data_IF_414816039218
#
_entry.id   IF_414816039218
#
_cell.length_a   1.000
_cell.length_b   1.000
_cell.length_c   1.000
_cell.angle_alpha   90.00
_cell.angle_beta   90.00
_cell.angle_gamma   90.00
#
_symmetry.space_group_name_H-M   'P 1'
#
loop_
_entity.id
_entity.type
_entity.pdbx_description
1 polymer ?
#
# COMPACT_ATOMS: atom_id res chain seq x y z
N UNK A 1 6.20 8.74 3.97
CA UNK A 1 4.20 7.90 4.43
C UNK A 1 5.06 6.55 3.30
N UNK A 2 4.55 5.18 3.58
CA UNK A 2 4.13 4.14 2.66
C UNK A 2 3.05 3.41 3.43
N UNK A 3 2.36 2.69 2.35
CA UNK A 3 0.95 1.97 2.45
C UNK A 3 0.88 0.85 2.05
N UNK A 4 1.24 -0.06 2.55
CA UNK A 4 0.87 -1.39 1.78
C UNK A 4 0.95 -2.50 2.69
N UNK A 5 1.72 -3.75 2.10
CA UNK A 5 1.57 -4.94 2.36
C UNK A 5 2.64 -5.29 2.90
N UNK A 6 3.09 -6.16 4.16
CA UNK A 6 3.88 -7.11 4.39
C UNK A 6 3.88 -7.99 5.33
N UNK A 7 4.73 -9.14 5.43
CA UNK A 7 4.72 -10.35 6.59
C UNK A 7 4.83 -9.78 7.61
N UNK A 8 4.93 -10.56 8.84
CA UNK A 8 5.18 -10.64 10.53
C UNK A 8 6.19 -11.44 10.34
N UNK A 9 7.40 -11.62 11.10
CA UNK A 9 7.77 -10.31 11.73
C UNK A 9 8.23 -9.00 10.86
N UNK A 10 7.79 -7.88 10.71
CA UNK A 10 8.15 -6.51 9.73
C UNK A 10 9.16 -6.52 11.13
N UNK A 11 10.70 -5.85 10.47
CA UNK A 11 11.73 -4.66 10.88
C UNK A 11 11.05 -3.32 11.47
N UNK A 12 10.83 -3.18 12.30
CA UNK A 12 9.82 -1.64 13.39
C UNK A 12 10.93 -0.24 12.80
N UNK A 13 12.41 -0.65 12.05
CA UNK A 13 12.81 0.52 12.17
C UNK A 13 13.12 0.68 10.36
N UNK A 14 12.62 -0.01 9.39
CA UNK A 14 12.26 -0.07 8.25
C UNK A 14 11.07 0.40 7.39
N UNK A 15 11.08 1.28 6.07
CA UNK A 15 9.64 1.57 5.69
C UNK A 15 9.46 -0.04 4.95
N UNK A 16 7.56 -0.04 4.73
CA UNK A 16 7.37 -0.97 3.58
C UNK A 16 7.91 -0.88 2.49
N UNK A 17 7.89 -2.20 1.89
CA UNK A 17 8.68 -1.90 0.29
C UNK A 17 9.97 -2.26 0.20
N UNK A 18 10.67 -1.58 1.58
CA UNK A 18 12.10 -2.07 1.17
C UNK A 18 13.19 -2.75 1.75
N UNK A 19 11.94 -3.90 2.44
CA UNK A 19 12.56 -5.02 3.07
C UNK A 19 11.55 -6.41 2.67
N UNK A 20 12.41 -7.36 2.59
CA UNK A 20 11.74 -8.76 1.87
C UNK A 20 9.91 -8.79 2.26
N UNK A 21 9.43 -9.14 1.52
CA UNK A 21 8.04 -9.67 1.63
C UNK A 21 7.22 -9.29 2.18
N UNK A 22 7.57 -7.84 2.03
CA UNK A 22 6.76 -6.25 1.75
C UNK A 22 6.72 -5.38 0.22
N UNK A 23 5.34 -4.94 0.37
CA UNK A 23 5.03 -4.22 -0.94
C UNK A 23 4.86 -2.78 -0.74
N UNK A 24 4.81 -1.82 -0.73
CA UNK A 24 3.99 -0.31 -0.46
C UNK A 24 3.84 0.48 -1.30
N UNK A 25 3.19 1.51 -1.50
CA UNK A 25 3.15 2.31 -2.28
C UNK A 25 3.76 4.15 -0.99
N UNK A 26 4.68 4.37 -1.96
CA UNK A 26 5.38 5.90 -1.35
C UNK A 26 5.03 6.79 -1.62
N UNK A 27 4.61 7.79 -0.64
CA UNK A 27 3.52 9.08 -0.65
C UNK A 27 4.47 9.98 -1.30
N UNK A 28 5.77 10.35 -1.43
CA UNK A 28 6.96 11.30 -1.59
C UNK A 28 6.90 10.84 -3.26
N UNK A 29 6.66 10.20 -3.96
CA UNK A 29 7.11 9.77 -5.19
C UNK A 29 6.43 9.39 -6.07
N UNK A 30 4.98 8.57 -5.57
CA UNK A 30 4.42 7.73 -6.23
C UNK A 30 4.76 6.58 -6.79
N UNK A 31 5.85 6.01 -6.25
CA UNK A 31 6.44 4.56 -6.22
C UNK A 31 6.32 3.74 -5.14
N UNK A 32 5.94 2.34 -6.60
CA UNK A 32 5.86 1.47 -5.49
C UNK A 32 7.34 0.89 -5.32
N UNK A 33 7.67 0.44 -3.81
CA UNK A 33 8.65 -0.60 -3.89
C UNK A 33 8.14 -1.71 -3.34
N UNK A 34 8.65 -3.62 -4.06
CA UNK A 34 8.55 -4.02 -3.64
C UNK A 34 9.41 -5.17 -3.17
N UNK A 35 9.91 -5.22 -1.55
CA UNK A 35 10.83 -6.12 -1.74
C UNK A 35 12.45 -5.85 -1.67
N UNK A 36 12.55 -4.65 -1.94
CA UNK A 36 13.82 -4.24 -2.11
C UNK A 36 13.89 -2.10 -2.58
N UNK A 37 14.63 -1.96 -1.29
CA UNK A 37 14.82 -0.21 -1.39
C UNK A 37 15.34 0.81 -2.62
N UNK A 38 15.95 -0.74 -3.58
CA UNK A 38 16.64 0.24 -4.71
C UNK A 38 15.78 0.19 -6.14
N UNK A 39 14.88 -0.73 -6.05
CA UNK A 39 13.77 -0.93 -7.55
C UNK A 39 12.65 -0.45 -7.48
N UNK A 40 12.54 0.82 -6.95
CA UNK A 40 11.17 1.78 -6.92
C UNK A 40 10.72 1.84 -8.42
N UNK A 41 8.92 1.55 -8.49
CA UNK A 41 8.89 1.30 -9.58
C UNK A 41 7.95 2.72 -9.74
N UNK A 42 7.72 3.50 -10.84
CA UNK A 42 6.74 4.64 -10.97
C UNK A 42 4.96 3.92 -10.92
N UNK A 43 4.30 4.57 -10.35
CA UNK A 43 3.09 3.66 -10.43
C UNK A 43 1.65 4.74 -10.19
N UNK A 44 2.26 5.95 -9.43
CA UNK A 44 0.93 6.58 -9.39
C UNK A 44 1.16 8.06 -9.09
N UNK A 45 0.15 8.88 -8.84
CA UNK A 45 0.89 10.46 -8.01
C UNK A 45 0.99 10.51 -6.73
N UNK A 46 2.01 11.63 -6.73
CA UNK A 46 2.62 11.62 -5.10
C UNK A 46 1.05 11.66 -4.50
N UNK A 47 1.01 10.91 -3.10
CA UNK A 47 -0.24 11.37 -1.96
C UNK A 47 0.05 12.55 -1.21
N UNK A 48 -1.39 13.27 -1.04
CA UNK A 48 -1.08 14.53 -0.47
C UNK A 48 -2.16 14.21 0.36
N UNK A 49 -1.98 15.52 1.69
CA UNK A 49 -3.25 15.79 2.32
C UNK A 49 -4.36 15.61 1.86
N UNK A 50 -5.40 15.11 2.53
CA UNK A 50 -6.36 14.47 2.53
C UNK A 50 -6.77 13.85 1.41
N UNK A 51 -6.35 13.24 1.01
CA UNK A 51 -6.20 11.92 -0.24
C UNK A 51 -6.74 10.69 0.79
N UNK A 52 -7.61 9.76 0.04
CA UNK A 52 -8.03 8.69 1.07
C UNK A 52 -7.27 7.57 0.00
N UNK A 53 -6.67 6.98 0.42
CA UNK A 53 -5.57 5.95 -0.30
C UNK A 53 -6.16 4.59 -0.11
N UNK A 54 -6.69 3.65 -0.60
CA UNK A 54 -6.63 2.04 -0.86
C UNK A 54 -6.05 1.41 -1.02
N UNK A 55 -5.43 -0.08 -0.31
CA UNK A 55 -5.14 -0.95 -0.58
C UNK A 55 -5.97 -2.10 -0.75
N UNK A 56 -5.45 -2.79 -2.44
CA UNK A 56 -6.34 -3.90 -2.78
C UNK A 56 -5.70 -4.84 -3.02
N UNK A 57 -6.06 -6.10 -2.80
CA UNK A 57 -5.38 -7.08 -2.74
C UNK A 57 -6.23 -8.15 -3.51
N UNK A 58 -6.11 -8.98 -4.43
CA UNK A 58 -6.88 -10.08 -4.97
C UNK A 58 -6.35 -11.43 -4.77
N UNK A 59 -6.65 -12.56 -3.90
CA UNK A 59 -6.43 -13.10 -3.18
C UNK A 59 -5.90 -14.39 -4.24
N UNK A 60 -7.00 -14.47 -4.89
CA UNK A 60 -6.55 -15.78 -6.46
C UNK A 60 -5.35 -15.47 -7.21
N UNK A 61 -4.63 -13.97 -7.44
CA UNK A 61 -3.74 -14.38 -8.43
C UNK A 61 -2.65 -13.28 -7.15
N UNK A 62 -3.24 -13.07 -6.16
CA UNK A 62 -1.99 -12.31 -5.26
C UNK A 62 -1.54 -11.21 -5.71
N UNK A 63 -2.54 -10.37 -6.65
CA UNK A 63 -2.20 -9.02 -7.35
C UNK A 63 -2.56 -7.85 -5.97
N UNK A 64 -1.45 -6.94 -6.02
CA UNK A 64 -1.57 -5.83 -5.23
C UNK A 64 -2.11 -4.60 -6.01
N UNK A 65 -3.00 -3.85 -5.85
CA UNK A 65 -3.13 -2.40 -6.46
C UNK A 65 -3.43 -1.16 -5.52
N UNK A 66 -3.91 -0.21 -5.80
CA UNK A 66 -4.35 0.94 -4.68
C UNK A 66 -5.23 1.68 -5.63
N UNK A 67 -5.85 2.42 -4.41
CA UNK A 67 -6.70 3.19 -4.86
C UNK A 67 -6.60 4.42 -4.14
N UNK A 68 -6.66 5.79 -5.20
CA UNK A 68 -6.76 7.02 -4.76
C UNK A 68 -8.11 7.83 -4.97
N UNK A 69 -8.74 8.34 -3.74
CA UNK A 69 -9.74 9.34 -3.84
C UNK A 69 -11.24 7.79 -4.44
N UNK A 70 -10.82 6.60 -4.25
CA UNK A 70 -11.82 5.84 -4.99
C UNK A 70 -11.39 5.65 -6.12
N UNK A 71 -10.64 6.01 -6.97
CA UNK A 71 -10.36 5.66 -8.06
C UNK A 71 -9.46 4.57 -8.44
N UNK A 72 -9.30 3.38 -8.88
CA UNK A 72 -8.06 2.19 -9.20
C UNK A 72 -7.31 3.02 -9.75
N UNK A 73 -5.91 2.79 -9.48
CA UNK A 73 -4.32 3.45 -10.20
C UNK A 73 -4.03 2.13 -10.36
N UNK A 74 -4.53 1.06 -10.94
CA UNK A 74 -3.90 0.00 -11.48
C UNK A 74 -3.41 -1.40 -10.39
N UNK A 75 -2.74 -2.20 -11.57
CA UNK A 75 -2.06 -3.31 -10.87
C UNK A 75 -0.57 -2.76 -10.20
N UNK A 76 -0.25 -3.02 -9.17
CA UNK A 76 1.13 -2.40 -8.33
C UNK A 76 1.83 -3.75 -8.46
N UNK A 77 1.22 -5.01 -8.40
CA UNK A 77 2.04 -6.26 -8.36
C UNK A 77 0.97 -7.14 -8.70
N UNK A 78 1.51 -8.22 -9.39
CA UNK A 78 1.12 -9.93 -9.20
C UNK A 78 1.99 -10.87 -8.78
N UNK A 79 1.35 -11.46 -8.19
CA UNK A 79 2.20 -13.19 -7.63
C UNK A 79 2.61 -12.49 -6.39
N UNK A 80 2.19 -11.17 -5.44
CA UNK A 80 2.69 -11.25 -4.29
C UNK A 80 1.93 -12.36 -3.30
N UNK A 81 2.37 -13.47 -3.25
CA UNK A 81 1.80 -14.60 -2.52
C UNK A 81 2.37 -14.84 -1.17
N UNK A 82 2.10 -13.86 -0.24
CA UNK A 82 2.93 -14.27 1.29
C UNK A 82 1.84 -13.96 1.94
N UNK A 83 1.72 -13.96 3.33
CA UNK A 83 1.18 -14.14 4.47
C UNK A 83 0.79 -12.44 4.64
N UNK A 84 -0.50 -11.84 3.88
CA UNK A 84 -0.74 -10.15 3.78
C UNK A 84 -0.94 -9.57 4.66
N UNK A 85 -0.31 -8.87 5.97
CA UNK A 85 -0.89 -7.80 6.71
C UNK A 85 -0.50 -6.32 6.72
N UNK A 86 -2.24 -5.33 6.47
CA UNK A 86 -1.47 -4.28 6.64
C UNK A 86 -0.32 -3.13 6.84
N UNK A 87 0.32 -2.92 6.54
CA UNK A 87 0.92 -2.11 7.18
C UNK A 87 1.30 -0.60 6.72
N UNK A 88 1.96 0.47 7.63
CA UNK A 88 1.88 2.02 7.36
C UNK A 88 3.41 2.14 8.14
N UNK A 89 3.97 3.16 7.54
CA UNK A 89 5.55 3.58 7.53
C UNK A 89 5.90 4.86 7.64
N UNK A 90 6.15 5.64 8.64
CA UNK A 90 6.44 6.90 7.51
C UNK A 90 8.26 7.43 8.19
N UNK A 91 8.79 8.15 7.55
CA UNK A 91 9.79 8.39 8.40
C UNK A 91 9.40 10.52 8.37
N UNK A 92 9.37 10.47 9.89
CA UNK A 92 9.08 11.69 10.18
C UNK A 92 7.55 11.71 10.64
N UNK A 93 6.85 13.00 11.48
CA UNK A 93 5.47 12.91 11.88
C UNK A 93 4.20 13.12 10.71
N UNK A 94 3.44 12.05 11.09
CA UNK A 94 2.43 11.92 10.11
C UNK A 94 1.15 11.50 11.23
N UNK A 95 -0.22 11.67 10.51
CA UNK A 95 -0.95 11.72 10.94
C UNK A 95 -2.03 10.83 10.26
N UNK A 96 -2.74 9.74 10.48
CA UNK A 96 -3.44 8.89 9.74
C UNK A 96 -4.75 8.34 10.37
N UNK A 97 -5.89 8.55 9.43
CA UNK A 97 -7.05 7.78 10.25
C UNK A 97 -7.14 6.41 9.26
N UNK A 98 -7.61 5.23 9.61
CA UNK A 98 -7.54 3.81 9.03
C UNK A 98 -8.80 3.42 8.98
N UNK A 99 -9.24 2.68 8.07
CA UNK A 99 -10.89 1.72 8.22
C UNK A 99 -10.28 0.89 7.72
N UNK A 100 -10.87 -0.33 8.21
CA UNK A 100 -10.75 -1.71 8.20
C UNK A 100 -11.96 -2.11 8.08
N UNK A 101 -12.90 -1.34 7.21
CA UNK A 101 -14.49 -2.19 7.12
C UNK A 101 -15.56 -1.30 8.22
N UNK A 102 -15.27 -0.54 9.17
CA UNK A 102 -16.22 0.13 9.78
C UNK A 102 -17.17 1.17 9.68
N UNK A 103 -16.63 1.34 8.12
CA UNK A 103 -17.57 2.99 7.46
C UNK A 103 -17.04 1.90 6.13
N UNK A 104 -18.46 2.56 5.15
CA UNK A 104 -18.17 2.19 3.73
C UNK A 104 -16.55 2.72 3.22
N UNK A 105 -15.97 1.89 2.30
CA UNK A 105 -15.14 2.20 1.34
C UNK A 105 -15.05 3.18 0.54
N UNK A 106 -14.50 4.25 0.05
CA UNK A 106 -14.28 4.97 -1.12
C UNK A 106 -14.26 4.35 -2.35
N UNK A 107 -13.66 3.15 -2.37
CA UNK A 107 -13.63 2.92 -3.70
C UNK A 107 -15.11 1.44 -3.47
N UNK A 108 -16.02 1.98 -3.99
CA UNK A 108 -17.21 1.21 -4.35
C UNK A 108 -17.21 -0.49 -4.38
N UNK A 109 -16.64 -1.00 -4.88
CA UNK A 109 -16.16 -2.00 -5.25
C UNK A 109 -15.36 -3.15 -4.64
N UNK A 110 -15.23 -2.57 -3.31
CA UNK A 110 -14.83 -3.21 -2.06
C UNK A 110 -16.31 -3.18 -1.17
N UNK A 111 -17.62 -2.52 -1.44
CA UNK A 111 -18.47 -2.64 -0.24
C UNK A 111 -19.15 -3.35 -0.55
N UNK A 112 -18.66 -4.41 -1.53
CA UNK A 112 -19.66 -5.53 -2.48
C UNK A 112 -19.40 -6.97 -1.93
#
# INVERSE_FOLDING_TARGET
>A
LAIGFATKPYPRWRIPGWHRHSIAYHSNSGTVFASDPSLGRPYGPAIKEGDVIGVGYLYQSGTVFFTRNGQNLGKASIGFKYPVHPVIGSIGPCNVSVNFGHEDFLFGAANQ
#
